data_IF_125883789182
#
_entry.id   IF_125883789182
#
_cell.length_a   1.000
_cell.length_b   1.000
_cell.length_c   1.000
_cell.angle_alpha   90.00
_cell.angle_beta   90.00
_cell.angle_gamma   90.00
#
_symmetry.space_group_name_H-M   'P 1'
#
loop_
_entity.id
_entity.type
_entity.pdbx_description
1 polymer ?
#
# COMPACT_ATOMS: atom_id res chain seq x y z
N UNK A 1 13.41 6.56 19.24
CA UNK A 1 14.54 6.00 18.10
C UNK A 1 13.59 6.55 16.73
N UNK A 2 14.08 6.31 15.80
CA UNK A 2 13.45 7.00 14.17
C UNK A 2 12.71 5.31 13.90
N UNK A 3 11.40 5.49 14.80
CA UNK A 3 10.49 4.53 14.36
C UNK A 3 9.41 5.77 13.12
N UNK A 4 8.75 4.38 12.78
CA UNK A 4 7.77 5.29 11.42
C UNK A 4 7.35 6.54 12.37
N UNK A 5 6.30 5.38 13.05
CA UNK A 5 5.47 6.98 14.09
C UNK A 5 6.20 8.06 14.49
N UNK A 6 7.87 8.00 14.73
CA UNK A 6 8.81 9.22 15.36
C UNK A 6 9.06 10.00 14.25
N UNK A 7 8.86 9.07 13.09
CA UNK A 7 9.16 10.13 11.98
C UNK A 7 8.53 11.21 11.40
N UNK A 8 7.43 10.53 11.35
CA UNK A 8 6.18 11.54 11.15
C UNK A 8 6.16 13.05 11.10
N UNK A 9 6.23 13.80 10.45
CA UNK A 9 5.95 15.30 10.54
C UNK A 9 7.47 16.14 10.18
N UNK A 10 8.75 15.28 9.61
CA UNK A 10 9.77 15.46 10.08
C UNK A 10 10.65 15.96 8.26
N UNK A 11 10.21 14.95 7.08
CA UNK A 11 10.27 15.20 6.17
C UNK A 11 11.27 13.66 5.80
N UNK A 12 11.15 13.14 6.44
CA UNK A 12 12.18 11.94 6.14
C UNK A 12 11.44 10.72 5.91
N UNK A 13 11.77 10.32 4.67
CA UNK A 13 10.86 9.07 3.79
C UNK A 13 10.80 7.66 4.76
N UNK A 14 10.23 6.70 5.32
CA UNK A 14 10.23 5.43 5.53
C UNK A 14 9.34 4.72 4.48
N UNK A 15 10.27 3.30 4.60
CA UNK A 15 9.60 2.53 3.89
C UNK A 15 8.22 2.12 4.32
N UNK A 16 6.76 2.32 3.63
CA UNK A 16 5.80 1.66 3.76
C UNK A 16 5.38 0.02 3.82
N UNK A 17 5.54 -0.43 4.77
CA UNK A 17 5.26 -2.14 4.66
C UNK A 17 3.36 -2.49 4.76
N UNK A 18 3.16 -1.74 4.88
CA UNK A 18 1.35 -1.49 4.82
C UNK A 18 0.58 -1.91 3.21
N UNK A 19 1.30 -1.16 2.91
CA UNK A 19 1.20 -1.09 0.91
C UNK A 19 1.74 -2.69 0.54
N UNK A 20 3.20 -2.67 0.95
CA UNK A 20 3.86 -4.06 0.89
C UNK A 20 2.57 -5.17 0.98
N UNK A 21 2.62 -5.51 2.18
CA UNK A 21 2.00 -6.95 3.07
C UNK A 21 1.02 -6.96 2.19
N UNK A 22 -0.27 -5.44 2.13
CA UNK A 22 -1.82 -5.72 1.58
C UNK A 22 -1.67 -5.88 0.44
N UNK A 23 -0.95 -5.71 -0.75
CA UNK A 23 -0.92 -5.97 -1.93
C UNK A 23 -0.46 -7.82 -2.19
N UNK A 24 0.77 -7.61 -1.53
CA UNK A 24 1.46 -8.88 -1.62
C UNK A 24 0.54 -10.18 -1.09
N UNK A 25 0.05 -10.16 0.18
CA UNK A 25 0.16 -11.11 1.04
C UNK A 25 0.63 -11.72 1.98
N UNK A 26 0.30 -12.20 2.91
CA UNK A 26 0.97 -12.38 4.32
C UNK A 26 1.73 -11.30 4.70
N UNK A 27 3.17 -11.86 4.82
CA UNK A 27 4.24 -11.16 5.42
C UNK A 27 5.82 -11.72 5.10
N UNK A 28 7.05 -11.07 5.22
CA UNK A 28 8.26 -11.20 4.86
C UNK A 28 8.10 -12.62 6.33
N UNK A 29 7.44 -13.00 6.78
CA UNK A 29 7.78 -14.02 8.21
C UNK A 29 7.43 -15.13 8.19
N UNK A 30 6.45 -15.20 7.24
CA UNK A 30 5.45 -15.89 7.11
C UNK A 30 4.30 -15.88 5.99
N UNK A 31 2.86 -17.51 5.73
CA UNK A 31 2.26 -16.44 5.15
C UNK A 31 2.64 -16.49 3.42
N UNK A 32 3.71 -17.49 3.32
CA UNK A 32 3.89 -17.14 1.88
C UNK A 32 2.57 -17.35 0.71
N UNK A 33 2.22 -18.75 0.75
CA UNK A 33 0.82 -18.93 0.07
C UNK A 33 -0.49 -17.86 0.52
N UNK A 34 -0.27 -16.76 1.14
CA UNK A 34 -1.18 -16.20 1.66
C UNK A 34 -1.30 -15.06 0.62
N UNK A 35 -2.85 -15.09 0.10
CA UNK A 35 -3.11 -14.22 -1.40
C UNK A 35 -3.36 -12.73 -0.57
N UNK A 36 -2.87 -11.61 -1.32
CA UNK A 36 -3.32 -10.31 -1.16
C UNK A 36 -3.79 -9.90 -2.29
N UNK A 37 -4.00 -8.40 -2.33
CA UNK A 37 -5.15 -7.75 -3.22
C UNK A 37 -4.53 -7.72 -4.56
N UNK A 38 -3.09 -8.14 -4.94
CA UNK A 38 -2.96 -8.44 -6.73
C UNK A 38 -2.86 -9.75 -6.94
N UNK A 39 -3.37 -10.68 -6.15
CA UNK A 39 -2.37 -11.87 -6.63
C UNK A 39 -3.51 -13.14 -6.16
N UNK A 40 -5.21 -12.74 -6.01
CA UNK A 40 -6.22 -13.61 -5.88
C UNK A 40 -7.33 -13.50 -4.76
N UNK A 41 -6.63 -13.14 -3.71
CA UNK A 41 -7.52 -13.38 -2.67
C UNK A 41 -9.23 -12.88 -2.78
N UNK A 42 -9.96 -14.21 -2.05
CA UNK A 42 -11.21 -13.99 -2.02
C UNK A 42 -11.77 -14.22 -4.06
N UNK A 43 -11.27 -13.55 -5.00
CA UNK A 43 -11.57 -13.40 -6.35
C UNK A 43 -11.17 -14.86 -7.36
N UNK A 44 -9.97 -14.92 -6.77
CA UNK A 44 -8.99 -16.54 -7.56
C UNK A 44 -8.45 -17.19 -6.18
N UNK A 45 -8.72 -17.97 -5.22
CA UNK A 45 -8.37 -18.35 -4.49
C UNK A 45 -7.32 -19.54 -4.41
N UNK A 46 -5.81 -19.93 -3.84
CA UNK A 46 -5.73 -20.55 -4.26
C UNK A 46 -5.57 -22.24 -3.44
N UNK A 47 -5.48 -22.82 -3.66
CA UNK A 47 -5.15 -24.38 -3.21
C UNK A 47 -5.20 -24.82 -1.64
N UNK A 48 -4.46 -23.69 -0.86
CA UNK A 48 -4.40 -24.04 0.52
C UNK A 48 -5.23 -22.98 1.29
N UNK A 49 -5.88 -22.25 0.30
CA UNK A 49 -6.73 -20.90 1.02
C UNK A 49 -7.59 -21.98 1.40
N UNK A 50 -8.34 -22.11 3.03
CA UNK A 50 -9.17 -22.31 3.60
C UNK A 50 -9.96 -21.33 4.48
N UNK A 51 -9.93 -20.48 4.84
CA UNK A 51 -11.23 -19.44 5.43
C UNK A 51 -11.83 -19.87 5.16
N UNK A 52 -13.21 -19.80 5.40
CA UNK A 52 -14.73 -19.48 4.89
C UNK A 52 -14.28 -17.72 4.18
N UNK A 53 -15.39 -17.92 2.78
CA UNK A 53 -15.35 -17.19 1.90
C UNK A 53 -15.90 -15.49 2.53
N UNK A 54 -16.64 -15.43 3.34
CA UNK A 54 -16.69 -14.37 4.19
C UNK A 54 -15.61 -13.64 5.54
N UNK A 55 -14.31 -14.50 5.34
CA UNK A 55 -13.56 -14.13 6.20
C UNK A 55 -12.61 -13.70 4.59
N UNK A 56 -12.16 -14.44 4.29
CA UNK A 56 -11.53 -14.40 2.87
C UNK A 56 -11.90 -12.71 2.07
N UNK A 57 -13.07 -12.64 2.42
CA UNK A 57 -13.76 -11.00 1.41
C UNK A 57 -13.52 -9.95 2.67
N UNK A 58 -14.04 -10.34 3.88
CA UNK A 58 -12.96 -8.95 4.85
C UNK A 58 -11.70 -8.93 4.86
N UNK A 59 -11.18 -9.80 5.25
CA UNK A 59 -9.24 -9.68 4.71
C UNK A 59 -9.36 -9.04 3.71
N UNK A 60 -9.46 -9.15 2.27
CA UNK A 60 -9.83 -8.18 1.18
C UNK A 60 -9.95 -6.69 1.44
N UNK A 61 -11.09 -7.33 2.48
CA UNK A 61 -11.76 -5.30 1.96
C UNK A 61 -11.11 -4.82 3.02
N UNK A 62 -10.20 -5.30 3.86
CA UNK A 62 -9.48 -4.80 5.14
C UNK A 62 -7.69 -4.17 4.43
N UNK A 63 -7.84 -4.86 3.75
CA UNK A 63 -6.43 -4.56 2.45
C UNK A 63 -6.61 -3.83 1.67
N UNK A 64 -7.77 -3.81 1.07
CA UNK A 64 -8.03 -2.75 0.22
C UNK A 64 -8.05 -1.38 1.38
N UNK A 65 -8.62 -1.08 2.09
CA UNK A 65 -8.49 0.12 2.97
C UNK A 65 -7.14 0.24 2.96
N UNK A 66 -6.10 -0.74 3.99
CA UNK A 66 -4.81 -0.33 3.86
C UNK A 66 -4.31 -0.02 2.73
N UNK A 67 -4.61 -0.33 1.51
CA UNK A 67 -3.51 -0.01 0.14
C UNK A 67 -4.41 1.79 -0.29
N UNK A 68 -5.89 1.69 0.31
CA UNK A 68 -5.70 3.32 0.16
C UNK A 68 -5.81 4.15 0.94
N UNK A 69 -5.27 3.72 2.41
CA UNK A 69 -4.26 4.87 3.26
C UNK A 69 -3.16 5.00 2.60
N UNK A 70 -2.11 3.90 1.83
CA UNK A 70 -1.18 3.85 1.55
C UNK A 70 -0.98 5.08 0.13
N UNK A 71 -2.14 4.35 -0.89
CA UNK A 71 -2.43 5.54 -1.62
C UNK A 71 -2.40 6.62 -1.87
N UNK A 72 -3.18 7.61 -0.81
CA UNK A 72 -3.34 8.91 0.57
C UNK A 72 -2.25 9.48 0.41
N UNK A 73 -0.93 8.86 0.53
CA UNK A 73 0.28 9.06 0.92
C UNK A 73 0.58 8.51 2.37
N UNK A 74 -0.04 7.33 2.70
CA UNK A 74 -0.48 6.87 4.23
C UNK A 74 -0.67 8.08 5.27
N UNK A 75 -1.34 8.96 4.91
CA UNK A 75 -1.27 10.27 5.84
C UNK A 75 -2.33 9.66 7.42
N UNK A 76 -1.79 10.19 8.24
CA UNK A 76 -2.61 9.59 9.43
C UNK A 76 -3.66 10.33 9.71
N UNK A 77 -4.29 11.16 9.14
CA UNK A 77 -5.49 11.53 8.84
C UNK A 77 -6.50 12.21 7.84
N UNK A 78 -5.58 11.25 6.72
CA UNK A 78 -6.26 11.43 5.54
C UNK A 78 -7.62 10.35 5.40
N UNK A 79 -8.81 11.22 5.64
CA UNK A 79 -10.28 11.02 5.80
C UNK A 79 -10.73 9.93 4.81
N UNK A 80 -11.78 9.04 5.07
CA UNK A 80 -11.96 8.49 3.26
C UNK A 80 -13.76 7.21 4.60
N UNK A 81 -14.46 6.65 3.18
CA UNK A 81 -15.55 5.54 3.89
C UNK A 81 -14.99 4.59 4.18
N UNK A 82 -14.39 3.90 5.20
CA UNK A 82 -13.76 2.30 5.47
C UNK A 82 -14.79 1.35 4.82
N UNK A 83 -14.42 0.15 4.91
CA UNK A 83 -14.95 -0.86 4.21
C UNK A 83 -16.23 -1.54 5.45
N UNK A 84 -16.39 -0.61 6.67
CA UNK A 84 -17.09 -0.82 7.21
C UNK A 84 -18.13 0.07 7.36
N UNK A 85 -18.41 0.76 6.47
CA UNK A 85 -19.32 2.32 6.20
C UNK A 85 -18.71 3.49 6.74
N UNK A 86 -17.96 3.32 7.66
CA UNK A 86 -17.68 4.27 8.62
C UNK A 86 -16.93 5.49 8.06
N UNK A 87 -16.94 6.65 8.61
CA UNK A 87 -15.75 7.80 7.94
C UNK A 87 -14.74 7.57 9.25
N UNK A 88 -13.54 7.24 8.38
CA UNK A 88 -12.13 6.67 9.18
C UNK A 88 -11.11 7.58 8.81
N UNK A 89 -10.55 7.86 9.25
CA UNK A 89 -8.93 8.88 9.29
C UNK A 89 -7.92 7.36 8.71
N UNK A 90 -6.64 7.60 8.22
CA UNK A 90 -5.58 6.29 7.83
C UNK A 90 -5.00 5.90 9.28
N UNK A 91 -5.60 6.80 10.21
CA UNK A 91 -4.28 6.24 11.61
C UNK A 91 -5.64 5.40 12.24
N UNK A 92 -7.06 5.39 11.72
CA UNK A 92 -7.61 4.42 12.32
C UNK A 92 -8.45 2.89 11.31
N UNK A 93 -7.41 2.81 10.44
CA UNK A 93 -7.41 1.52 9.65
C UNK A 93 -6.30 0.96 10.81
N UNK A 94 -6.50 -0.63 10.84
CA UNK A 94 -5.33 -0.95 11.40
C UNK A 94 -4.50 -2.13 10.39
N UNK A 95 -3.31 -1.87 10.99
CA UNK A 95 -2.17 -2.79 10.99
C UNK A 95 -1.19 -3.55 11.39
N UNK A 96 -1.47 -4.76 11.81
CA UNK A 96 -0.99 -5.08 13.00
C UNK A 96 -1.66 -4.69 14.54
N UNK A 97 -0.65 -4.21 15.26
CA UNK A 97 -1.03 -3.73 16.30
C UNK A 97 -0.52 -2.45 16.54
N UNK A 98 -0.59 -1.92 15.02
CA UNK A 98 -0.57 -0.15 14.85
C UNK A 98 -1.44 0.27 13.83
N UNK A 99 -1.47 1.78 13.61
CA UNK A 99 -2.12 2.18 12.75
C UNK A 99 -1.59 1.97 10.93
N UNK A 100 -2.42 2.04 10.36
CA UNK A 100 -1.93 1.95 8.92
C UNK A 100 -1.30 3.43 8.08
N UNK A 101 -2.11 4.08 8.54
CA UNK A 101 -1.75 5.89 8.33
C UNK A 101 -0.66 6.48 9.59
N UNK A 102 0.42 6.86 9.16
CA UNK A 102 1.23 7.52 10.18
C UNK A 102 1.44 8.75 9.49
N UNK A 103 2.28 9.37 7.98
CA UNK A 103 2.63 10.55 7.71
C UNK A 103 1.63 11.06 8.17
N UNK A 104 2.90 12.69 7.84
CA UNK A 104 2.17 14.13 8.23
C UNK A 104 2.03 14.62 6.86
N UNK A 105 2.81 14.21 5.78
CA UNK A 105 3.01 14.66 4.40
C UNK A 105 3.16 13.19 3.04
N UNK A 106 2.87 13.42 2.29
CA UNK A 106 2.70 12.74 1.88
C UNK A 106 4.42 11.72 1.15
N UNK A 107 5.03 12.93 1.17
CA UNK A 107 6.54 12.75 1.12
C UNK A 107 7.08 11.91 1.88
N UNK A 108 7.18 11.73 2.99
CA UNK A 108 6.83 10.91 3.85
C UNK A 108 7.10 9.25 3.41
N UNK A 109 6.22 9.03 2.74
CA UNK A 109 5.49 7.74 2.02
C UNK A 109 6.48 7.09 1.51
N UNK A 110 7.56 6.17 1.81
CA UNK A 110 8.14 5.18 0.51
C UNK A 110 7.20 4.11 0.25
N UNK A 111 6.48 3.69 -0.75
CA UNK A 111 5.79 3.00 -1.42
C UNK A 111 6.48 1.66 -2.12
N UNK A 112 6.59 0.62 -1.36
CA UNK A 112 6.99 -0.30 -2.35
C UNK A 112 6.07 -1.89 -2.15
N UNK A 113 6.60 -2.91 -2.98
CA UNK A 113 6.23 -4.18 -2.78
C UNK A 113 7.23 -4.93 -3.25
N UNK A 114 8.26 -4.73 -3.54
CA UNK A 114 9.53 -5.47 -3.56
C UNK A 114 10.94 -4.36 -3.42
N UNK A 115 12.05 -5.59 -2.59
CA UNK A 115 13.03 -5.20 -2.29
C UNK A 115 14.00 -5.57 -2.60
N UNK A 116 15.48 -5.53 -2.13
CA UNK A 116 16.56 -6.05 -2.42
C UNK A 116 16.05 -7.21 -1.51
N UNK A 117 16.19 -7.09 -0.25
CA UNK A 117 15.54 -8.37 0.97
C UNK A 117 14.06 -8.69 0.46
N UNK A 118 13.83 -10.01 0.93
CA UNK A 118 13.23 -10.83 0.78
C UNK A 118 12.75 -11.59 -0.44
N UNK A 119 11.66 -12.28 -0.97
CA UNK A 119 11.61 -12.80 -2.29
C UNK A 119 11.18 -11.25 -3.34
N UNK A 120 11.24 -11.55 -3.92
CA UNK A 120 11.00 -10.66 -5.41
C UNK A 120 9.81 -10.71 -5.65
N UNK A 121 8.94 -9.14 -6.43
CA UNK A 121 7.71 -9.74 -6.42
C UNK A 121 7.16 -10.89 -7.27
N UNK A 122 7.79 -11.07 -8.83
CA UNK A 122 7.46 -12.14 -9.23
C UNK A 122 7.58 -14.05 -8.52
N UNK A 123 8.86 -14.00 -7.55
CA UNK A 123 8.86 -14.63 -6.80
C UNK A 123 7.46 -14.65 -5.70
N UNK A 124 7.34 -14.46 -5.24
CA UNK A 124 6.14 -14.00 -4.23
C UNK A 124 4.55 -14.13 -5.16
N UNK A 125 4.42 -13.93 -6.17
CA UNK A 125 3.20 -14.00 -6.76
C UNK A 125 3.46 -15.87 -7.66
N UNK A 126 4.86 -16.21 -7.47
CA UNK A 126 4.38 -17.73 -7.90
C UNK A 126 4.12 -19.00 -6.53
N UNK A 127 3.86 -18.05 -5.23
CA UNK A 127 3.66 -18.93 -4.15
C UNK A 127 2.33 -18.77 -4.24
N UNK A 128 2.14 -17.79 -4.45
CA UNK A 128 0.61 -17.39 -3.99
C UNK A 128 -0.56 -17.14 -5.13
N UNK A 129 -0.66 -17.14 -6.49
CA UNK A 129 -1.02 -17.26 -7.81
C UNK A 129 -1.31 -18.89 -7.37
N UNK A 130 -3.11 -19.40 -7.67
CA UNK A 130 -3.64 -20.66 -8.20
C UNK A 130 -2.90 -21.45 -9.14
N UNK A 131 -2.80 -22.30 -8.81
CA UNK A 131 -2.07 -23.37 -10.04
C UNK A 131 -2.43 -23.66 -11.10
N UNK A 132 -4.11 -23.24 -11.50
CA UNK A 132 -4.58 -23.00 -13.02
C UNK A 132 -4.27 -21.95 -13.49
N UNK A 133 -3.53 -20.66 -12.76
CA UNK A 133 -3.11 -19.27 -13.41
C UNK A 133 -2.23 -19.34 -14.08
N UNK A 134 -2.68 -19.18 -15.41
CA UNK A 134 -1.24 -18.93 -16.49
C UNK A 134 -0.17 -17.82 -16.31
N UNK A 135 0.63 -18.18 -17.45
CA UNK A 135 1.66 -17.21 -17.36
C UNK A 135 1.42 -15.52 -17.45
N UNK A 136 0.57 -15.40 -18.59
CA UNK A 136 -0.35 -14.43 -18.49
C UNK A 136 -0.93 -13.65 -17.24
N UNK A 137 -2.08 -14.68 -16.63
CA UNK A 137 -2.27 -14.38 -15.25
C UNK A 137 -1.41 -13.84 -14.56
N UNK A 138 -0.34 -14.30 -14.17
CA UNK A 138 0.61 -14.03 -12.94
C UNK A 138 1.73 -12.73 -13.58
N UNK A 139 1.90 -12.44 -14.82
CA UNK A 139 1.85 -11.05 -15.79
C UNK A 139 1.10 -9.83 -15.45
N UNK A 140 0.09 -10.31 -15.47
CA UNK A 140 -0.92 -9.35 -15.07
C UNK A 140 -0.99 -8.71 -13.31
N UNK A 141 -0.92 -10.01 -12.44
CA UNK A 141 -0.78 -10.28 -11.09
C UNK A 141 0.33 -9.01 -10.74
N UNK A 142 1.92 -9.10 -11.38
CA UNK A 142 2.62 -8.49 -11.47
C UNK A 142 2.41 -7.00 -11.34
N UNK A 143 1.76 -6.80 -12.75
CA UNK A 143 1.21 -5.50 -13.57
C UNK A 143 0.22 -4.61 -12.68
N UNK A 144 -0.65 -5.57 -11.35
CA UNK A 144 -1.48 -4.86 -10.61
C UNK A 144 -1.13 -4.69 -9.78
N UNK A 145 0.32 -5.03 -9.08
CA UNK A 145 0.80 -4.58 -8.04
C UNK A 145 1.63 -3.69 -7.93
N UNK A 146 1.97 -3.34 -8.95
CA UNK A 146 3.42 -2.24 -9.79
C UNK A 146 2.39 -1.38 -10.15
N UNK A 147 1.07 -1.38 -10.40
CA UNK A 147 0.32 -0.12 -10.98
C UNK A 147 -0.17 0.85 -9.78
N UNK A 148 -0.63 0.05 -8.81
CA UNK A 148 -0.92 0.50 -7.08
C UNK A 148 0.33 0.97 -6.59
N UNK A 149 1.82 0.62 -6.66
CA UNK A 149 2.96 2.04 -6.20
C UNK A 149 2.90 3.02 -7.02
N UNK A 150 2.54 2.85 -8.34
CA UNK A 150 3.20 3.87 -9.32
C UNK A 150 2.02 4.69 -9.86
N UNK A 151 0.95 4.43 -9.03
CA UNK A 151 -0.17 5.55 -9.38
C UNK A 151 -1.06 5.90 -7.67
N UNK A 152 -0.24 5.64 -6.88
CA UNK A 152 0.25 6.33 -5.00
C UNK A 152 0.51 7.50 -5.52
N UNK A 153 0.27 8.32 -4.07
CA UNK A 153 0.67 9.27 -3.50
C UNK A 153 2.03 9.09 -2.69
N UNK A 154 3.10 10.22 -2.51
CA UNK A 154 4.26 9.80 -2.39
C UNK A 154 5.40 9.39 -2.75
N UNK A 155 6.04 8.35 -2.51
CA UNK A 155 7.48 8.40 -3.60
C UNK A 155 7.38 6.58 -3.84
N UNK A 156 7.49 6.66 -4.90
CA UNK A 156 6.84 4.87 -5.71
C UNK A 156 8.53 4.62 -5.44
N UNK A 157 8.94 3.24 -4.63
CA UNK A 157 10.01 2.71 -5.30
C UNK A 157 9.92 1.09 -5.72
N UNK A 158 10.79 1.37 -6.40
CA UNK A 158 10.73 -0.47 -7.09
C UNK A 158 12.23 -0.97 -7.27
N UNK A 159 11.70 -2.22 -6.92
CA UNK A 159 13.13 -3.10 -7.11
C UNK A 159 13.80 -3.15 -8.79
N UNK A 160 15.40 -3.40 -9.01
CA UNK A 160 15.59 -3.53 -10.29
C UNK A 160 14.97 -4.71 -10.31
N UNK A 161 14.41 -4.46 -11.74
CA UNK A 161 14.02 -6.00 -12.91
C UNK A 161 12.40 -6.48 -11.73
N UNK A 162 11.78 -5.34 -11.18
CA UNK A 162 10.63 -5.92 -11.26
C UNK A 162 9.79 -5.74 -12.18
N UNK A 163 10.07 -4.36 -13.08
CA UNK A 163 9.57 -4.36 -14.61
C UNK A 163 9.76 -5.58 -15.38
N UNK A 164 10.96 -6.70 -15.45
CA UNK A 164 11.46 -7.43 -16.31
C UNK A 164 11.29 -8.75 -15.61
N UNK A 165 9.92 -8.79 -14.53
CA UNK A 165 9.93 -10.71 -14.33
C UNK A 165 10.84 -10.91 -13.21
N UNK A 166 11.86 -9.74 -12.88
CA UNK A 166 12.97 -10.46 -11.93
C UNK A 166 12.74 -11.45 -11.07
N UNK A 167 13.32 -12.81 -11.05
CA UNK A 167 12.93 -13.84 -10.04
C UNK A 167 14.64 -13.93 -9.41
N UNK A 168 15.15 -14.61 -8.42
CA UNK A 168 16.40 -15.10 -7.38
C UNK A 168 15.94 -16.57 -7.47
N UNK A 169 15.18 -17.15 -8.50
CA UNK A 169 14.59 -18.59 -8.16
C UNK A 169 14.02 -18.83 -6.63
N UNK A 170 13.57 -17.90 -6.31
CA UNK A 170 12.78 -18.04 -4.59
C UNK A 170 14.15 -17.56 -3.34
N UNK A 171 15.03 -17.52 -3.83
CA UNK A 171 16.06 -16.52 -2.72
C UNK A 171 15.28 -15.78 -1.99
N UNK A 172 14.91 -15.80 -0.70
CA UNK A 172 14.57 -14.85 0.30
C UNK A 172 15.40 -13.81 0.99
N UNK A 173 16.87 -13.87 1.05
CA UNK A 173 17.60 -13.43 1.81
C UNK A 173 19.03 -13.56 0.59
N UNK A 174 19.06 -12.75 -0.65
CA UNK A 174 20.10 -12.89 -1.44
C UNK A 174 21.51 -12.05 -1.58
N UNK A 175 21.92 -11.77 -0.37
CA UNK A 175 22.90 -10.92 -0.09
C UNK A 175 24.50 -11.28 -0.18
N UNK A 176 24.21 -12.54 -0.41
CA UNK A 176 25.67 -13.75 -0.37
C UNK A 176 25.36 -14.84 -1.49
N UNK A 177 24.40 -14.77 -2.21
CA UNK A 177 24.38 -15.09 -3.42
C UNK A 177 24.85 -15.53 -4.90
N UNK A 178 25.74 -14.20 -4.71
CA UNK A 178 26.42 -14.34 -6.03
C UNK A 178 25.62 -13.74 -7.05
N UNK A 179 26.26 -13.87 -8.51
CA UNK A 179 25.93 -13.49 -9.95
C UNK A 179 24.60 -14.39 -10.32
N UNK A 180 24.84 -15.70 -9.79
CA UNK A 180 23.82 -16.65 -10.35
C UNK A 180 22.55 -16.58 -10.05
N UNK A 181 22.43 -16.09 -8.79
CA UNK A 181 20.50 -15.52 -8.42
C UNK A 181 20.66 -14.29 -8.37
N UNK A 182 21.65 -13.33 -8.71
CA UNK A 182 21.25 -12.28 -8.72
C UNK A 182 21.22 -11.39 -9.92
N UNK A 183 21.67 -12.22 -11.14
CA UNK A 183 21.74 -11.65 -11.96
C UNK A 183 20.77 -11.19 -12.54
N UNK A 184 20.88 -9.54 -13.11
CA UNK A 184 19.98 -8.77 -13.98
C UNK A 184 20.17 -9.45 -15.43
N UNK A 185 19.14 -9.92 -16.54
CA UNK A 185 19.42 -9.71 -17.77
C UNK A 185 18.47 -8.62 -18.42
N UNK A 186 19.89 -7.91 -19.00
CA UNK A 186 18.94 -6.61 -19.66
C UNK A 186 19.60 -7.44 -21.31
N UNK A 187 19.21 -8.59 -21.39
CA UNK A 187 18.83 -8.66 -23.34
C UNK A 187 17.36 -9.41 -23.17
N UNK A 188 16.41 -9.04 -21.94
CA UNK A 188 15.33 -9.78 -21.36
C UNK A 188 14.89 -11.00 -22.35
N UNK A 189 15.98 -12.20 -22.55
CA UNK A 189 16.05 -13.78 -22.62
C UNK A 189 15.69 -14.36 -21.38
N UNK A 190 15.66 -13.98 -20.07
CA UNK A 190 15.63 -14.87 -18.80
C UNK A 190 15.39 -13.97 -17.64
N UNK A 191 14.23 -14.16 -16.86
CA UNK A 191 13.89 -13.80 -15.67
C UNK A 191 14.47 -13.91 -14.17
N UNK A 192 15.18 -14.90 -14.60
CA UNK A 192 16.08 -15.53 -13.11
C UNK A 192 15.44 -16.67 -12.22
N UNK A 193 14.22 -17.11 -13.01
CA UNK A 193 13.21 -17.95 -12.75
C UNK A 193 13.98 -19.38 -12.86
N UNK A 194 13.88 -20.57 -12.57
CA UNK A 194 13.99 -21.64 -12.57
C UNK A 194 15.53 -22.24 -12.80
N UNK A 195 16.18 -21.27 -11.81
CA UNK A 195 17.72 -21.60 -12.47
C UNK A 195 18.10 -22.80 -10.75
N UNK A 196 17.47 -23.11 -10.21
CA UNK A 196 17.62 -24.10 -9.13
C UNK A 196 17.13 -23.67 -7.62
N UNK A 197 17.21 -24.54 -6.93
CA UNK A 197 16.79 -24.50 -5.25
C UNK A 197 17.88 -23.31 -4.90
N UNK A 198 17.49 -21.90 -4.14
CA UNK A 198 17.73 -21.06 -3.71
C UNK A 198 18.97 -21.31 -2.23
N UNK A 199 20.00 -20.67 -1.87
CA UNK A 199 21.20 -21.45 -0.90
C UNK A 199 20.38 -22.16 0.27
N UNK A 200 21.09 -23.06 1.03
CA UNK A 200 20.03 -23.42 2.06
C UNK A 200 19.85 -22.93 3.49
N UNK A 201 20.78 -22.23 3.83
CA UNK A 201 20.78 -21.79 4.63
C UNK A 201 19.89 -20.68 5.47
N UNK A 202 19.41 -19.66 4.00
CA UNK A 202 17.92 -19.19 4.50
C UNK A 202 16.95 -19.67 3.83
N UNK A 203 16.82 -20.98 2.96
CA UNK A 203 15.70 -21.01 2.42
C UNK A 203 15.46 -22.78 2.80
N UNK A 204 15.89 -23.44 2.64
CA UNK A 204 15.81 -25.22 3.02
C UNK A 204 14.64 -25.46 3.81
N UNK A 205 14.38 -24.52 4.91
CA UNK A 205 12.90 -25.01 5.71
C UNK A 205 11.66 -25.01 4.14
N UNK A 206 12.14 -23.71 3.15
CA UNK A 206 10.64 -23.81 2.14
C UNK A 206 11.19 -24.52 0.90
N UNK A 207 11.90 -25.80 0.73
CA UNK A 207 12.38 -26.18 -0.30
C UNK A 207 11.33 -26.91 -1.00
N UNK A 208 10.43 -27.48 -0.03
CA UNK A 208 9.32 -28.94 -0.08
C UNK A 208 8.13 -27.90 -1.06
N UNK A 209 7.92 -26.45 -0.78
CA UNK A 209 7.22 -25.04 -1.72
C UNK A 209 7.70 -24.75 -2.88
N UNK A 210 8.82 -25.03 -3.11
CA UNK A 210 9.65 -23.84 -4.25
C UNK A 210 10.13 -25.24 -5.18
N UNK A 211 10.42 -26.47 -4.92
CA UNK A 211 10.65 -27.50 -5.69
C UNK A 211 9.39 -27.78 -6.88
N UNK A 212 8.30 -27.97 -6.58
CA UNK A 212 6.98 -28.42 -7.70
C UNK A 212 7.13 -26.88 -8.62
N UNK A 213 7.36 -25.91 -8.01
CA UNK A 213 6.97 -24.65 -8.73
C UNK A 213 8.28 -24.43 -9.78
N UNK A 214 9.17 -24.69 -9.38
CA UNK A 214 10.78 -24.78 -10.31
C UNK A 214 11.03 -25.92 -11.43
N UNK A 215 10.23 -26.31 -10.81
CA UNK A 215 10.21 -27.94 -11.84
C UNK A 215 9.29 -27.89 -12.68
N UNK A 216 8.36 -26.98 -13.11
CA UNK A 216 7.35 -26.58 -13.47
C UNK A 216 7.59 -25.29 -14.85
N UNK A 217 8.00 -25.86 -16.16
CA UNK A 217 8.43 -24.94 -17.30
C UNK A 217 7.24 -24.14 -17.66
N UNK A 218 5.84 -24.41 -17.30
CA UNK A 218 5.33 -23.58 -17.72
C UNK A 218 5.52 -22.18 -16.85
N UNK A 219 5.51 -22.25 -15.39
CA UNK A 219 6.08 -20.79 -14.77
C UNK A 219 7.55 -20.26 -15.20
N UNK A 220 8.12 -20.75 -16.17
CA UNK A 220 9.64 -19.94 -16.67
C UNK A 220 8.50 -18.55 -17.83
N UNK A 221 8.82 -17.43 -17.75
CA UNK A 221 8.80 -16.63 -18.54
C UNK A 221 9.33 -16.11 -19.52
N UNK A 222 8.49 -16.65 -20.60
CA UNK A 222 9.15 -16.01 -22.02
C UNK A 222 10.17 -14.42 -22.09
N UNK A 223 10.58 -14.03 -23.29
CA UNK A 223 10.46 -13.21 -23.55
C UNK A 223 9.59 -12.12 -23.59
N UNK A 224 8.95 -12.49 -24.60
CA UNK A 224 7.20 -11.74 -24.91
C UNK A 224 6.85 -11.17 -23.62
N UNK A 225 6.62 -12.27 -22.90
CA UNK A 225 6.06 -11.86 -21.04
C UNK A 225 6.97 -10.94 -20.18
N UNK A 226 8.42 -10.89 -20.30
CA UNK A 226 9.27 -10.21 -19.94
C UNK A 226 9.29 -8.80 -20.40
N UNK A 227 9.19 -8.61 -21.97
CA UNK A 227 8.66 -7.24 -22.38
C UNK A 227 7.27 -6.44 -22.58
N UNK A 228 6.65 -7.66 -22.29
CA UNK A 228 4.79 -7.36 -21.97
C UNK A 228 5.20 -6.48 -20.92
N UNK A 229 5.80 -6.87 -19.79
CA UNK A 229 5.63 -6.30 -18.22
C UNK A 229 6.52 -4.70 -18.83
N UNK A 230 7.70 -4.99 -19.26
CA UNK A 230 8.55 -3.76 -19.23
C UNK A 230 7.60 -2.65 -20.09
N UNK A 231 7.09 -3.06 -20.63
CA UNK A 231 6.00 -2.07 -22.15
C UNK A 231 5.38 -1.05 -20.87
N UNK A 232 4.73 -1.89 -20.43
CA UNK A 232 3.71 -1.50 -19.40
C UNK A 232 3.93 -0.96 -18.57
N UNK A 233 4.89 -0.90 -17.72
CA UNK A 233 5.75 -0.21 -16.70
C UNK A 233 6.06 0.98 -17.38
N UNK A 234 6.60 1.03 -18.52
CA UNK A 234 7.23 2.98 -19.14
C UNK A 234 5.84 3.30 -19.51
N UNK A 235 4.82 2.72 -20.35
CA UNK A 235 3.80 3.16 -20.83
C UNK A 235 2.97 3.72 -18.69
N UNK A 236 3.22 3.23 -17.61
CA UNK A 236 2.52 4.32 -16.53
C UNK A 236 3.69 4.87 -15.98
N UNK A 237 4.75 4.98 -16.16
CA UNK A 237 5.78 6.14 -15.92
C UNK A 237 5.59 7.33 -16.69
N UNK A 238 4.85 7.14 -18.16
CA UNK A 238 4.48 8.39 -18.76
C UNK A 238 3.55 8.83 -18.55
N UNK A 239 2.45 8.24 -18.09
CA UNK A 239 1.27 8.35 -17.15
C UNK A 239 1.18 9.25 -15.98
N UNK A 240 1.99 9.07 -14.91
CA UNK A 240 2.48 9.23 -14.05
C UNK A 240 3.38 10.67 -13.88
N UNK A 241 3.84 10.71 -15.01
CA UNK A 241 4.65 12.12 -15.19
C UNK A 241 3.64 13.40 -16.25
N UNK A 242 2.54 12.76 -16.78
CA UNK A 242 2.20 13.42 -17.91
C UNK A 242 1.30 14.36 -16.53
N UNK A 243 0.63 14.55 -15.64
CA UNK A 243 -0.11 15.30 -14.45
C UNK A 243 0.57 15.00 -13.51
N UNK A 244 0.26 17.01 -12.74
CA UNK A 244 0.82 16.76 -11.42
C UNK A 244 -0.17 16.41 -10.58
N UNK A 245 -0.99 15.85 -10.61
CA UNK A 245 -1.95 15.05 -9.76
C UNK A 245 -1.42 13.86 -9.31
N UNK A 246 -0.74 13.05 -10.06
CA UNK A 246 -0.40 11.71 -9.54
C UNK A 246 0.53 12.26 -8.23
N UNK A 247 1.07 13.60 -8.32
CA UNK A 247 2.32 13.46 -7.41
C UNK A 247 2.29 14.65 -6.78
N UNK A 248 0.72 15.11 -5.87
CA UNK A 248 0.49 16.09 -5.19
C UNK A 248 1.39 15.74 -3.76
N UNK A 249 2.19 17.62 -3.28
CA UNK A 249 3.12 17.51 -2.18
C UNK A 249 2.86 17.88 -1.18
N UNK A 250 1.46 17.99 -1.04
CA UNK A 250 1.28 18.33 0.64
C UNK A 250 -0.02 17.36 1.24
N UNK A 251 -0.54 17.13 2.36
CA UNK A 251 -1.28 16.60 2.85
C UNK A 251 -2.84 17.28 2.18
N UNK A 252 -2.86 18.89 2.37
CA UNK A 252 -3.74 19.24 2.15
C UNK A 252 -4.22 19.74 0.60
N UNK A 253 -3.24 19.30 -0.06
CA UNK A 253 -3.68 19.18 -1.77
C UNK A 253 -4.45 17.74 -1.63
N UNK A 254 -3.83 16.41 -0.80
CA UNK A 254 -4.11 14.96 -1.23
C UNK A 254 -5.17 14.77 -0.47
N UNK A 255 -5.68 15.86 0.77
CA UNK A 255 -7.15 15.25 0.96
C UNK A 255 -8.45 16.56 0.24
N UNK A 256 -7.92 17.58 -0.37
CA UNK A 256 -8.47 18.16 -1.28
C UNK A 256 -8.99 17.56 -2.68
N UNK A 257 -7.63 16.42 -3.25
CA UNK A 257 -8.08 16.29 -4.43
C UNK A 257 -8.37 14.89 -4.71
N UNK A 258 -7.88 14.12 -3.49
CA UNK A 258 -7.95 12.76 -3.94
C UNK A 258 -8.99 12.40 -3.36
N UNK A 259 -10.01 11.12 -3.89
CA UNK A 259 -11.12 10.84 -3.03
C UNK A 259 -11.11 9.33 -3.61
N UNK A 260 -11.17 8.33 -2.78
CA UNK A 260 -11.62 6.94 -3.01
C UNK A 260 -13.22 6.83 -3.41
N UNK A 261 -13.26 5.95 -4.67
CA UNK A 261 -15.21 5.38 -4.50
C UNK A 261 -14.81 3.86 -4.52
N UNK A 262 -15.99 3.45 -4.61
CA UNK A 262 -16.19 1.76 -4.59
C UNK A 262 -15.77 1.38 -2.75
N UNK A 263 -16.31 2.46 -2.03
CA UNK A 263 -16.12 1.93 -0.24
C UNK A 263 -17.41 1.61 0.33
N UNK A 264 -17.32 1.40 1.40
CA UNK A 264 -18.48 0.59 2.53
C UNK A 264 -18.39 -0.19 2.19
N UNK A 265 -19.16 -1.03 2.83
CA UNK A 265 -19.65 -2.16 3.42
C UNK A 265 -19.76 -3.31 2.21
N UNK A 266 -20.53 -2.37 1.32
CA UNK A 266 -21.29 -3.18 0.22
C UNK A 266 -20.61 -3.02 -1.32
N UNK A 267 -18.87 -2.86 -0.79
CA UNK A 267 -17.92 -2.79 -2.13
C UNK A 267 -17.75 -3.58 -2.68
N UNK A 268 -17.81 -3.88 -3.88
CA UNK A 268 -17.39 -4.49 -4.97
C UNK A 268 -16.20 -4.88 -4.55
N UNK A 269 -15.41 -6.20 -4.08
CA UNK A 269 -14.12 -6.57 -3.46
C UNK A 269 -13.33 -6.87 -4.65
N UNK A 270 -11.82 -6.72 -5.02
CA UNK A 270 -10.82 -6.50 -5.73
C UNK A 270 -10.97 -5.21 -6.95
N UNK A 271 -11.89 -4.36 -6.28
CA UNK A 271 -11.75 -2.95 -7.11
C UNK A 271 -11.50 -1.56 -6.49
N UNK A 272 -10.10 -1.03 -6.69
CA UNK A 272 -9.95 0.26 -6.19
C UNK A 272 -10.37 0.93 -7.29
N UNK A 273 -11.22 2.32 -6.47
CA UNK A 273 -11.35 3.51 -7.67
C UNK A 273 -10.77 4.68 -6.81
N UNK A 274 -10.02 5.23 -7.72
CA UNK A 274 -9.56 6.70 -7.23
C UNK A 274 -9.63 7.78 -8.02
N UNK A 275 -10.17 8.76 -7.57
CA UNK A 275 -10.12 10.17 -8.15
C UNK A 275 -9.33 11.42 -7.78
N UNK A 276 -8.68 12.05 -9.03
CA UNK A 276 -8.20 12.89 -8.54
C UNK A 276 -8.34 14.12 -9.60
N UNK A 277 -9.61 14.91 -8.79
CA UNK A 277 -10.03 16.38 -8.52
C UNK A 277 -9.01 17.58 -8.95
N UNK A 278 -8.87 18.68 -9.37
CA UNK A 278 -8.12 19.93 -10.14
C UNK A 278 -9.47 20.83 -10.26
N UNK A 279 -10.26 20.54 -10.99
CA UNK A 279 -11.90 21.63 -10.96
C UNK A 279 -12.34 21.90 -9.73
N UNK A 280 -12.11 23.42 -9.81
CA UNK A 280 -12.98 23.84 -8.26
C UNK A 280 -12.44 24.75 -7.57
N UNK A 281 -11.15 24.07 -7.19
CA UNK A 281 -10.28 24.00 -6.32
C UNK A 281 -9.44 25.42 -6.26
N UNK A 282 -8.80 26.11 -5.31
CA UNK A 282 -8.37 28.09 -5.62
C UNK A 282 -7.37 27.32 -6.69
N UNK A 283 -6.77 26.49 -6.99
CA UNK A 283 -5.17 26.83 -7.39
C UNK A 283 -5.60 25.79 -8.46
N UNK A 284 -5.16 25.71 -9.79
CA UNK A 284 -5.57 24.76 -10.72
C UNK A 284 -4.12 23.99 -10.91
N UNK A 285 -3.71 23.09 -10.67
CA UNK A 285 -2.36 22.22 -11.13
C UNK A 285 -2.02 21.25 -12.03
N UNK A 286 -3.10 20.92 -12.85
CA UNK A 286 -3.32 20.69 -14.38
C UNK A 286 -3.65 21.23 -15.23
N UNK A 287 -3.35 22.15 -16.33
CA UNK A 287 -4.18 23.35 -16.92
C UNK A 287 -4.54 21.92 -17.90
N UNK A 288 -4.53 20.80 -18.45
CA UNK A 288 -5.11 20.09 -19.53
C UNK A 288 -6.52 19.46 -19.05
N UNK A 289 -6.09 19.09 -17.46
CA UNK A 289 -7.16 17.85 -16.93
C UNK A 289 -8.46 18.61 -15.38
N UNK A 290 -9.43 18.30 -15.64
CA UNK A 290 -9.86 18.52 -14.95
C UNK A 290 -10.20 17.60 -13.36
N UNK A 291 -10.31 16.32 -14.20
CA UNK A 291 -10.35 15.29 -13.31
C UNK A 291 -9.72 13.76 -13.63
N UNK A 292 -8.93 13.43 -12.67
CA UNK A 292 -8.28 11.92 -13.56
C UNK A 292 -9.36 10.53 -12.54
N UNK A 293 -9.79 9.46 -13.33
CA UNK A 293 -10.50 8.26 -12.56
C UNK A 293 -9.13 7.20 -13.06
N UNK A 294 -8.78 6.91 -11.63
CA UNK A 294 -7.95 5.23 -11.87
C UNK A 294 -8.90 4.20 -11.37
N UNK A 295 -9.56 2.89 -12.31
CA UNK A 295 -9.82 1.78 -11.84
C UNK A 295 -8.64 0.79 -11.94
N UNK A 296 -8.04 0.10 -10.42
CA UNK A 296 -7.88 -1.12 -10.12
C UNK A 296 -8.55 -2.22 -10.01
N UNK A 297 -8.62 -2.82 -11.42
CA UNK A 297 -9.53 -4.16 -11.08
C UNK A 297 -8.74 -5.61 -11.10
N UNK A 298 -8.62 -5.76 -9.84
CA UNK A 298 -7.55 -7.05 -9.16
C UNK A 298 -8.33 -8.59 -9.42
N UNK A 299 -9.75 -8.27 -10.29
CA UNK A 299 -10.58 -9.60 -9.98
C UNK A 299 -10.50 -10.23 -11.55
N UNK A 300 -11.13 -11.59 -11.59
CA UNK A 300 -10.89 -11.99 -13.45
C UNK A 300 -11.65 -11.51 -14.05
N UNK A 301 -12.57 -11.41 -14.03
CA UNK A 301 -13.63 -10.25 -14.65
C UNK A 301 -13.81 -9.19 -14.85
N UNK A 302 -14.20 -8.70 -16.24
CA UNK A 302 -14.38 -6.70 -16.16
C UNK A 302 -15.71 -6.64 -15.38
N UNK A 303 -15.33 -5.45 -14.86
CA UNK A 303 -15.85 -4.59 -13.52
C UNK A 303 -16.99 -3.56 -14.76
N UNK A 304 -17.88 -3.23 -13.89
CA UNK A 304 -18.50 -1.66 -14.45
C UNK A 304 -18.70 -1.12 -13.52
N UNK A 305 -18.44 -0.15 -12.93
CA UNK A 305 -18.76 0.90 -11.52
C UNK A 305 -18.92 2.56 -12.50
N UNK A 306 -20.48 2.84 -11.32
CA UNK A 306 -20.85 4.25 -11.72
C UNK A 306 -20.11 5.23 -10.50
N UNK A 307 -19.28 5.69 -10.39
CA UNK A 307 -18.96 6.88 -8.81
C UNK A 307 -20.05 7.75 -9.01
N UNK A 308 -20.56 7.63 -7.64
CA UNK A 308 -22.06 8.48 -7.12
C UNK A 308 -21.54 10.12 -7.37
N UNK A 309 -20.37 10.33 -6.98
CA UNK A 309 -19.90 11.61 -7.23
C UNK A 309 -20.37 12.10 -8.70
N UNK A 310 -20.01 11.17 -9.61
CA UNK A 310 -19.96 12.04 -10.90
C UNK A 310 -21.06 11.97 -11.36
N UNK A 311 -22.59 11.52 -10.43
CA UNK A 311 -23.95 11.99 -10.63
C UNK A 311 -24.13 13.54 -10.02
N UNK A 312 -23.51 13.39 -9.46
CA UNK A 312 -23.56 14.46 -8.68
C UNK A 312 -23.07 16.30 -9.52
N UNK A 313 -22.08 15.95 -10.49
CA UNK A 313 -21.54 16.47 -10.90
C UNK A 313 -22.13 16.91 -12.47
N UNK A 314 -22.25 18.93 -12.71
CA UNK A 314 -22.71 19.05 -13.97
C UNK A 314 -21.35 18.88 -14.86
N UNK A 315 -21.69 17.77 -16.07
CA UNK A 315 -20.44 17.81 -16.82
C UNK A 315 -20.98 17.99 -18.24
N UNK A 316 -19.98 18.72 -18.90
CA UNK A 316 -20.19 19.15 -20.51
C UNK A 316 -19.32 18.18 -21.05
N UNK A 317 -18.23 17.94 -20.75
CA UNK A 317 -17.28 16.79 -21.85
C UNK A 317 -17.22 15.32 -21.14
N UNK A 318 -16.66 14.26 -21.73
CA UNK A 318 -16.50 13.25 -20.89
C UNK A 318 -15.22 12.70 -20.97
N UNK A 319 -15.21 11.52 -20.57
CA UNK A 319 -14.17 10.77 -19.89
C UNK A 319 -13.38 9.96 -21.13
N UNK A 320 -12.46 10.18 -21.20
CA UNK A 320 -11.44 9.08 -22.20
C UNK A 320 -10.46 8.37 -21.39
N UNK A 321 -10.39 7.46 -21.84
CA UNK A 321 -8.99 6.47 -21.59
C UNK A 321 -7.80 7.11 -22.08
N UNK A 322 -7.12 7.04 -21.09
CA UNK A 322 -5.49 7.87 -21.04
C UNK A 322 -5.43 7.57 -22.48
N UNK A 323 -4.14 8.66 -23.06
CA UNK A 323 -3.85 8.65 -24.36
C UNK A 323 -2.85 7.59 -24.46
N UNK A 324 -1.80 7.45 -23.74
CA UNK A 324 -1.51 6.55 -23.54
C UNK A 324 -2.15 4.97 -23.38
N UNK A 325 -2.51 4.47 -22.62
CA UNK A 325 -3.42 3.23 -22.33
C UNK A 325 -4.31 2.91 -23.67
N UNK A 326 -4.85 3.96 -24.41
CA UNK A 326 -5.31 4.20 -25.72
C UNK A 326 -4.45 3.22 -27.15
N UNK A 327 -3.28 3.64 -26.91
CA UNK A 327 -2.00 3.21 -27.63
C UNK A 327 -1.30 2.09 -26.88
N UNK A 328 -1.84 1.58 -25.56
CA UNK A 328 -0.29 0.52 -25.04
C UNK A 328 -0.31 -0.44 -25.78
N UNK A 329 0.67 -0.87 -25.75
CA UNK A 329 0.85 -2.71 -26.31
C UNK A 329 0.31 -3.37 -25.47
N UNK A 330 -0.96 -3.48 -24.61
CA UNK A 330 -1.69 -4.52 -23.79
C UNK A 330 -2.88 -3.96 -24.56
N UNK A 331 -3.59 -5.19 -25.35
CA UNK A 331 -4.72 -4.94 -26.05
C UNK A 331 -5.54 -5.20 -25.39
N UNK A 332 -5.47 -5.49 -23.63
CA UNK A 332 -6.60 -5.53 -23.09
C UNK A 332 -7.23 -4.25 -22.32
N UNK A 333 -5.93 -3.52 -21.97
CA UNK A 333 -6.10 -2.15 -21.34
C UNK A 333 -7.08 -1.32 -22.41
N UNK A 334 -7.03 -1.19 -23.73
CA UNK A 334 -7.58 -0.56 -24.65
C UNK A 334 -9.58 -0.85 -24.81
N UNK A 335 -9.53 -2.11 -24.12
CA UNK A 335 -11.07 -2.73 -24.26
C UNK A 335 -11.88 -1.80 -23.35
N UNK A 336 -10.73 -0.80 -22.40
CA UNK A 336 -11.67 0.00 -21.19
C UNK A 336 -12.11 1.41 -21.83
N UNK A 337 -13.65 1.49 -20.89
CA UNK A 337 -14.28 2.27 -21.80
C UNK A 337 -15.26 3.11 -20.98
N UNK A 338 -15.46 4.24 -20.96
CA UNK A 338 -16.42 5.17 -20.06
C UNK A 338 -18.05 4.88 -20.64
N UNK A 339 -18.55 5.13 -20.26
CA UNK A 339 -20.55 5.21 -20.98
C UNK A 339 -20.92 7.18 -20.24
N UNK A 340 -21.04 7.97 -20.86
CA UNK A 340 -21.62 9.14 -20.80
C UNK A 340 -22.86 9.11 -20.59
N UNK A 341 -24.34 7.95 -20.48
CA UNK A 341 -25.43 7.93 -20.41
C UNK A 341 -25.39 7.26 -18.78
N UNK A 342 -24.73 6.28 -18.81
CA UNK A 342 -24.90 5.81 -17.25
C UNK A 342 -23.55 6.30 -16.71
N UNK A 343 -22.69 7.38 -17.03
CA UNK A 343 -21.48 7.83 -16.32
C UNK A 343 -20.59 7.18 -15.30
N UNK A 344 -20.58 5.44 -16.04
CA UNK A 344 -19.86 4.87 -15.83
C UNK A 344 -18.74 4.27 -16.46
N UNK A 345 -17.74 3.33 -16.00
CA UNK A 345 -16.56 3.01 -15.89
C UNK A 345 -16.46 1.35 -16.64
N UNK A 346 -16.06 0.96 -17.62
CA UNK A 346 -15.75 -0.53 -17.76
C UNK A 346 -14.53 -0.84 -17.74
N UNK A 347 -14.29 -2.42 -16.98
CA UNK A 347 -12.58 -2.24 -17.17
C UNK A 347 -12.30 -3.52 -17.02
N UNK A 348 -11.51 -4.05 -17.81
CA UNK A 348 -11.29 -5.88 -17.67
C UNK A 348 -10.51 -6.51 -16.40
N UNK A 349 -10.84 -7.76 -16.40
CA UNK A 349 -10.14 -8.58 -15.28
C UNK A 349 -8.69 -7.76 -15.47
N UNK A 350 -8.08 -7.92 -13.88
CA UNK A 350 -6.90 -7.83 -13.98
C UNK A 350 -5.77 -6.66 -14.46
N UNK A 351 -6.60 -5.57 -14.72
CA UNK A 351 -6.56 -4.25 -15.57
C UNK A 351 -6.75 -3.20 -14.24
N UNK A 352 -5.32 -2.38 -14.82
CA UNK A 352 -5.37 -0.73 -14.39
C UNK A 352 -6.14 0.00 -15.56
N UNK A 353 -7.23 0.69 -15.29
CA UNK A 353 -7.28 1.59 -16.39
C UNK A 353 -7.12 2.97 -15.81
N UNK A 354 -6.72 3.88 -16.36
CA UNK A 354 -6.45 5.45 -16.20
C UNK A 354 -7.93 6.46 -17.25
N UNK A 355 -8.85 7.31 -16.69
CA UNK A 355 -9.38 8.17 -17.33
C UNK A 355 -9.54 9.66 -16.93
N UNK A 356 -9.20 10.35 -18.45
CA UNK A 356 -8.58 12.02 -18.45
C UNK A 356 -10.19 12.31 -18.86
N UNK A 357 -10.56 13.63 -17.69
CA UNK A 357 -11.64 13.97 -18.14
C UNK A 357 -10.98 15.77 -18.50
N UNK A 358 -11.09 16.06 -19.74
CA UNK A 358 -10.38 17.29 -19.78
C UNK A 358 -10.79 18.81 -19.29
N UNK A 359 -9.81 19.72 -18.53
CA UNK A 359 -9.63 21.05 -18.44
C UNK A 359 -11.13 21.54 -19.25
N UNK A 360 -12.09 22.31 -18.19
CA UNK A 360 -13.49 23.36 -18.59
C UNK A 360 -14.08 22.33 -18.61
N UNK A 361 -14.33 20.82 -18.60
CA UNK A 361 -15.27 19.87 -18.15
C UNK A 361 -16.40 19.50 -17.59
N UNK A 362 -16.12 20.13 -16.17
CA UNK A 362 -16.67 20.39 -14.87
C UNK A 362 -17.42 22.09 -14.77
N UNK A 363 -18.62 22.09 -14.15
CA UNK A 363 -19.08 23.38 -14.09
C UNK A 363 -18.98 23.68 -13.04
N UNK A 364 -17.66 24.56 -12.72
CA UNK A 364 -17.98 24.92 -11.08
C UNK A 364 -18.55 25.93 -11.12
N UNK A 365 -20.04 26.19 -10.17
CA UNK A 365 -20.66 27.14 -9.68
C UNK A 365 -19.83 28.48 -9.14
N UNK A 366 -19.09 29.24 -10.00
CA UNK A 366 -18.80 30.76 -9.18
C UNK A 366 -19.74 31.25 -8.48
N UNK A 367 -19.87 30.99 -7.27
CA UNK A 367 -20.53 32.16 -6.20
C UNK A 367 -20.14 32.89 -6.56
N UNK A 368 -20.37 34.48 -7.06
CA UNK A 368 -20.22 35.85 -7.41
C UNK A 368 -20.72 36.25 -6.12
N UNK A 369 -20.23 36.21 -5.02
CA UNK A 369 -20.34 36.78 -3.71
C UNK A 369 -19.86 38.35 -4.34
N UNK A 370 -21.05 39.25 -4.77
CA UNK A 370 -20.63 40.75 -4.64
C UNK A 370 -19.66 40.81 -3.35
N UNK A 371 -18.53 41.94 -3.69
CA UNK A 371 -18.07 42.44 -2.23
C UNK A 371 -18.81 43.14 -1.33
N UNK A 372 -18.93 43.30 -0.56
CA UNK A 372 -20.13 43.87 0.69
C UNK A 372 -18.74 45.06 0.65
N UNK A 373 -19.37 46.36 0.41
CA UNK A 373 -18.36 47.49 0.47
C UNK A 373 -17.85 47.51 1.95
N UNK A 374 -16.57 47.24 2.56
CA UNK A 374 -16.54 47.70 4.02
C UNK A 374 -16.70 49.13 3.53
N UNK A 375 -17.16 49.55 5.03
CA UNK A 375 -17.21 50.79 6.02
C UNK A 375 -15.41 51.08 6.28
N UNK A 376 -15.10 52.42 5.82
CA UNK A 376 -13.67 52.54 5.95
C UNK A 376 -14.01 53.02 7.72
N UNK A 377 -12.70 52.55 8.28
CA UNK A 377 -13.05 52.66 9.74
C UNK A 377 -12.05 54.17 9.75
N UNK A 378 -12.77 55.67 10.71
CA UNK A 378 -12.07 56.74 11.32
C UNK A 378 -11.31 56.48 12.07
N UNK A 379 -9.78 57.16 11.50
CA UNK A 379 -8.73 57.22 11.88
C UNK A 379 -8.81 57.99 12.86
N UNK A 380 -8.29 57.30 14.33
CA UNK A 380 -8.13 58.10 16.10
C UNK A 380 -6.74 57.99 15.99
N UNK A 381 -6.39 59.57 16.12
CA UNK A 381 -4.93 59.57 16.24
C UNK A 381 -4.60 59.60 17.57
N UNK A 382 -3.83 58.61 18.10
CA UNK A 382 -2.68 59.02 19.76
C UNK A 382 -2.00 60.13 19.32
N UNK A 383 -1.70 60.25 20.75
CA UNK A 383 -0.62 61.39 20.90
C UNK A 383 0.38 60.53 21.45
N UNK A 384 1.66 61.60 20.95
CA UNK A 384 2.89 60.91 21.19
C UNK A 384 3.54 61.03 22.57
N UNK A 385 3.97 59.88 22.85
CA UNK A 385 5.10 60.07 24.64
C UNK A 385 6.27 59.34 24.42
N UNK A 386 7.52 59.73 24.19
CA UNK A 386 8.81 60.05 24.37
C UNK A 386 9.27 58.72 25.24
N UNK A 387 10.30 58.19 25.39
CA UNK A 387 11.10 56.82 25.99
C UNK A 387 11.83 57.41 27.44
N UNK A 388 11.64 56.27 28.39
CA UNK A 388 12.29 56.43 29.33
C UNK A 388 12.70 54.90 29.61
N UNK A 389 13.94 54.34 29.72
CA UNK A 389 14.59 53.88 31.23
C UNK A 389 14.69 52.09 31.25
N UNK A 390 15.35 51.39 30.91
CA UNK A 390 15.89 50.03 31.42
C UNK A 390 15.83 50.62 32.93
N UNK A 391 15.99 49.15 33.65
CA UNK A 391 16.59 47.38 33.93
C UNK A 391 15.80 46.86 34.52
N UNK A 392 15.87 45.39 34.00
CA UNK A 392 16.84 44.32 35.20
C UNK A 392 16.93 43.25 34.57
N UNK A 393 17.65 42.17 34.71
CA UNK A 393 18.10 40.84 34.53
C UNK A 393 16.99 39.58 35.24
N UNK A 394 16.55 38.69 34.75
CA UNK A 394 16.38 37.70 35.76
C UNK A 394 16.89 36.03 35.12
N UNK A 395 17.57 35.33 35.60
CA UNK A 395 18.82 34.38 35.30
C UNK A 395 18.08 33.30 34.87
N UNK A 396 18.27 32.28 33.70
CA UNK A 396 17.94 30.99 33.56
C UNK A 396 18.79 30.29 34.26
N UNK A 397 17.88 29.17 34.79
CA UNK A 397 18.90 27.44 35.70
C UNK A 397 19.19 26.31 34.28
N UNK A 398 19.92 25.92 34.27
CA UNK A 398 21.08 25.52 33.31
C UNK A 398 20.92 24.20 33.99
N UNK A 399 20.79 22.89 33.23
CA UNK A 399 20.28 21.47 33.51
C UNK A 399 21.52 20.63 34.60
N UNK A 400 20.89 19.66 35.21
CA UNK A 400 21.55 19.00 36.34
C UNK A 400 21.65 17.76 35.82
N UNK A 401 23.06 17.21 36.08
CA UNK A 401 23.47 15.48 35.32
C UNK A 401 22.78 14.11 36.07
N UNK A 402 22.74 13.52 34.67
CA UNK A 402 22.46 11.82 34.81
C UNK A 402 23.50 11.26 35.45
N UNK A 403 22.89 10.00 36.68
CA UNK A 403 23.72 9.36 37.44
C UNK A 403 23.82 7.98 36.45
N UNK A 404 24.88 6.92 36.23
CA UNK A 404 25.45 6.23 35.43
C UNK A 404 24.35 4.59 36.25
N UNK A 405 24.18 3.61 35.35
CA UNK A 405 24.12 2.27 35.43
C UNK A 405 24.80 1.52 36.46
N UNK A 406 24.45 0.77 37.34
CA UNK A 406 24.93 -0.58 38.03
C UNK A 406 24.03 -1.45 38.34
N UNK A 407 24.58 -3.12 37.64
CA UNK A 407 23.73 -3.83 37.76
C UNK A 407 23.71 -4.33 38.87
N UNK A 408 22.67 -5.28 39.61
CA UNK A 408 22.22 -6.44 40.24
C UNK A 408 21.12 -7.45 40.05
N UNK A 409 21.19 -8.71 40.22
CA UNK A 409 20.28 -9.41 39.82
C UNK A 409 18.92 -9.58 41.19
N UNK A 410 17.83 -10.22 41.27
CA UNK A 410 16.42 -10.26 41.65
C UNK A 410 16.38 -11.16 42.98
N UNK A 411 15.62 -10.26 43.55
CA UNK A 411 15.08 -11.17 45.12
C UNK A 411 13.81 -11.52 45.28
N UNK A 412 13.15 -12.53 45.59
CA UNK A 412 12.04 -13.15 45.46
C UNK A 412 10.67 -12.66 46.02
N UNK A 413 9.34 -12.49 45.69
CA UNK A 413 8.08 -12.56 46.39
C UNK A 413 7.43 -11.65 46.61
N UNK A 414 6.07 -11.56 47.29
CA UNK A 414 5.19 -11.17 47.75
C UNK A 414 3.65 -11.49 46.82
N UNK A 415 2.78 -12.22 47.25
CA UNK A 415 1.15 -11.68 46.60
C UNK A 415 0.56 -11.40 47.09
N UNK A 416 -0.44 -10.98 45.69
CA UNK A 416 -1.85 -10.48 46.35
C UNK A 416 -2.89 -10.42 45.43
N UNK A 417 -4.14 -10.97 45.39
CA UNK A 417 -5.15 -11.63 44.41
C UNK A 417 -6.20 -10.61 44.84
N UNK A 418 -6.51 -10.55 43.34
CA UNK A 418 -8.14 -10.15 43.13
C UNK A 418 -8.59 -9.59 41.83
N UNK A 419 -9.46 -10.42 40.76
CA UNK A 419 -10.05 -11.45 40.36
C UNK A 419 -10.54 -11.38 39.10
N UNK A 420 -11.46 -12.69 39.27
CA UNK A 420 -12.60 -13.40 38.17
C UNK A 420 -12.31 -12.96 36.75
N UNK A 421 -11.55 -13.32 35.99
CA UNK A 421 -11.99 -15.00 34.94
C UNK A 421 -11.49 -15.90 34.43
N UNK A 422 -11.03 -16.68 35.04
CA UNK A 422 -9.93 -17.78 35.24
C UNK A 422 -10.87 -18.84 35.28
N UNK A 423 -11.58 -19.55 34.33
CA UNK A 423 -12.30 -20.76 34.25
C UNK A 423 -12.03 -21.95 32.97
N UNK A 424 -11.72 -21.34 32.18
CA UNK A 424 -11.40 -21.70 31.11
C UNK A 424 -9.98 -21.78 30.31
N UNK A 425 -9.17 -21.24 31.00
CA UNK A 425 -7.56 -20.58 31.01
C UNK A 425 -6.48 -21.96 31.96
N UNK A 426 -7.78 -22.28 33.29
CA UNK A 426 -6.78 -23.05 33.61
C UNK A 426 -6.76 -24.66 33.71
N UNK A 427 -7.05 -24.59 32.76
CA UNK A 427 -7.22 -26.22 32.42
C UNK A 427 -6.12 -26.41 31.16
N UNK A 428 -6.18 -25.23 30.15
CA UNK A 428 -4.75 -25.41 29.20
C UNK A 428 -3.45 -24.94 29.81
N UNK A 429 -3.51 -23.80 30.75
CA UNK A 429 -2.26 -23.77 31.21
C UNK A 429 -1.60 -25.06 32.41
N UNK A 430 -2.83 -25.67 33.29
CA UNK A 430 -2.24 -27.18 34.16
C UNK A 430 -1.63 -27.67 33.38
N UNK A 431 -2.22 -28.18 31.89
CA UNK A 431 -1.85 -29.56 31.41
C UNK A 431 -0.55 -28.89 30.61
N UNK A 432 0.21 -27.67 30.19
CA UNK A 432 1.27 -27.48 29.90
C UNK A 432 1.98 -27.20 30.50
N UNK A 433 2.32 -27.09 31.74
CA UNK A 433 2.77 -26.60 32.88
C UNK A 433 3.10 -27.75 33.70
N UNK A 434 2.42 -29.25 33.52
CA UNK A 434 2.80 -30.73 33.53
C UNK A 434 3.38 -31.64 32.74
N UNK A 435 3.29 -30.77 31.81
CA UNK A 435 4.10 -31.56 30.53
C UNK A 435 5.43 -30.91 30.35
N UNK A 436 5.68 -29.11 30.63
CA UNK A 436 6.96 -28.53 30.80
C UNK A 436 7.85 -29.34 32.38
N UNK A 437 7.27 -29.50 33.31
CA UNK A 437 7.62 -30.20 34.43
C UNK A 437 8.24 -31.97 34.06
N UNK A 438 7.12 -32.03 33.08
CA UNK A 438 7.98 -33.32 32.72
C UNK A 438 8.98 -33.88 31.81
N UNK A 439 9.01 -32.95 31.12
CA UNK A 439 10.09 -32.73 30.09
C UNK A 439 11.34 -32.04 30.96
N UNK A 440 11.45 -31.19 31.62
CA UNK A 440 12.25 -30.92 32.43
C UNK A 440 13.32 -32.00 33.83
N UNK A 441 12.18 -32.97 33.85
CA UNK A 441 12.69 -34.29 34.63
C UNK A 441 13.53 -35.21 33.99
N UNK A 442 12.53 -35.13 32.66
CA UNK A 442 13.89 -36.57 31.82
C UNK A 442 14.69 -35.58 31.58
N UNK A 443 15.04 -34.29 30.95
CA UNK A 443 16.42 -33.56 30.71
C UNK A 443 17.38 -33.26 31.72
N UNK A 444 16.67 -33.53 32.98
CA UNK A 444 17.84 -33.52 33.98
C UNK A 444 17.87 -35.10 34.37
N UNK A 445 17.57 -36.12 34.30
CA UNK A 445 18.09 -37.47 34.27
C UNK A 445 18.78 -37.69 32.88
N UNK A 446 18.67 -37.37 31.51
CA UNK A 446 19.11 -37.59 30.70
C UNK A 446 20.78 -37.01 30.39
N UNK A 447 21.03 -35.75 31.25
CA UNK A 447 22.38 -35.16 31.48
C UNK A 447 22.84 -36.21 32.52
N UNK A 448 22.53 -36.92 33.11
CA UNK A 448 23.37 -37.55 34.46
C UNK A 448 23.69 -38.97 34.53
N UNK A 449 23.33 -39.25 33.40
CA UNK A 449 23.81 -40.84 32.54
C UNK A 449 24.65 -40.87 31.58
#
# INVERSE_FOLDING_TARGET
NATQLNMAGTGIGTFNDRIRDAVRGGSPFGGYQEQGFSNGLYHDPNEVESRPEGIQRATLLLLMDQIRVAMAGNLADFSFTAYTGETVTGSQIQYGDGPAGYTADPQENINYISAHDNETLFDAIQYKAPAAATMADRVRMQNMGLSIVMFSQGVPFFHAGSDTLRSKSFDRDSYDSGDWYNGLDWSYQRSGFGIGLPLADKNQENYPLMQPLLADPALQPSQADIMANANVFREWLQIRQSSPLFRLQTAADVQARLAFHNTGSDQLGGLIVMSLLDAGLPVNLDPDVDMIVVLFNATTEPVTFAPEILQALELSGEFALHPVLASSSDAIVQGASYDAADRSFTVPGRTTAVFVLPEGSISVAVAVEEPVAAATPEATVAPDVAPTDEPSKANSPSPTPRPEATAAAPEEAETAEAGGSGLVWGIVVGVLAALGAAYLLLRRRLNQA
#
